data_IF_696777579120
#
_entry.id   IF_696777579120
#
_cell.length_a   1.000
_cell.length_b   1.000
_cell.length_c   1.000
_cell.angle_alpha   90.00
_cell.angle_beta   90.00
_cell.angle_gamma   90.00
#
_symmetry.space_group_name_H-M   'P 1'
#
loop_
_entity.id
_entity.type
_entity.pdbx_description
1 polymer ?
#
# COMPACT_ATOMS: atom_id res chain seq x y z
N UNK A 1 7.13 2.09 -24.25
CA UNK A 1 6.64 1.55 -22.80
C UNK A 1 5.97 2.54 -22.33
N UNK A 2 4.90 2.92 -21.61
CA UNK A 2 3.98 3.43 -20.39
C UNK A 2 4.87 3.76 -19.49
N UNK A 3 5.94 4.78 -18.95
CA UNK A 3 6.16 4.77 -17.87
C UNK A 3 5.20 4.70 -16.63
N UNK A 4 5.13 3.79 -15.69
CA UNK A 4 3.73 3.85 -15.01
C UNK A 4 4.15 4.84 -14.21
N UNK A 5 3.81 5.71 -13.54
CA UNK A 5 4.01 7.11 -13.08
C UNK A 5 3.33 6.58 -11.76
N UNK A 6 4.55 6.20 -10.71
CA UNK A 6 4.25 5.97 -9.38
C UNK A 6 3.83 7.40 -8.52
N UNK A 7 2.66 7.14 -7.39
CA UNK A 7 2.13 8.08 -6.44
C UNK A 7 3.51 8.86 -5.85
N UNK A 8 3.83 9.92 -5.86
CA UNK A 8 4.46 10.94 -5.41
C UNK A 8 5.25 10.36 -4.08
N UNK A 9 4.06 9.88 -2.86
CA UNK A 9 4.51 9.20 -2.01
C UNK A 9 5.56 7.86 -2.05
N UNK A 10 5.35 7.42 -3.57
CA UNK A 10 5.67 5.85 -3.52
C UNK A 10 7.07 5.84 -4.31
N UNK A 11 7.59 7.39 -4.90
CA UNK A 11 8.55 7.22 -5.79
C UNK A 11 9.59 6.33 -5.43
N UNK A 12 9.98 6.49 -4.28
CA UNK A 12 11.12 5.81 -3.75
C UNK A 12 11.45 4.48 -3.76
N UNK A 13 9.98 3.55 -4.17
CA UNK A 13 9.63 2.36 -4.57
C UNK A 13 10.46 1.82 -5.57
N UNK A 14 10.88 0.79 -5.46
CA UNK A 14 11.36 -0.36 -6.52
C UNK A 14 10.02 -0.56 -7.43
N UNK A 15 9.96 -1.28 -8.77
CA UNK A 15 8.53 -1.68 -9.49
C UNK A 15 8.14 -2.93 -8.94
N UNK A 16 8.66 -3.47 -8.09
CA UNK A 16 8.28 -4.72 -7.27
C UNK A 16 7.66 -4.41 -5.80
N UNK A 17 8.25 -3.53 -5.55
CA UNK A 17 7.96 -3.16 -4.10
C UNK A 17 6.81 -2.05 -4.58
N UNK A 18 6.51 -1.30 -5.24
CA UNK A 18 5.05 -0.78 -5.86
C UNK A 18 4.23 -1.97 -6.16
N UNK A 19 4.43 -3.14 -6.87
CA UNK A 19 3.37 -3.54 -7.53
C UNK A 19 3.24 -4.41 -6.20
N UNK A 20 3.57 -5.33 -5.42
CA UNK A 20 3.42 -5.53 -4.04
C UNK A 20 2.24 -4.55 -3.23
N UNK A 21 2.83 -3.14 -3.30
CA UNK A 21 1.68 -2.15 -2.57
C UNK A 21 0.40 -1.92 -3.16
N UNK A 22 0.52 -1.91 -4.61
CA UNK A 22 -0.92 -1.85 -5.51
C UNK A 22 -1.76 -3.43 -5.11
N UNK A 23 -0.70 -4.67 -5.35
CA UNK A 23 -1.69 -5.94 -5.11
C UNK A 23 -2.20 -5.92 -3.86
N UNK A 24 -1.34 -6.09 -2.55
CA UNK A 24 -1.84 -5.78 -1.73
C UNK A 24 -3.22 -4.88 -0.97
N UNK A 25 -2.74 -3.46 -1.66
CA UNK A 25 -4.06 -2.49 -1.01
C UNK A 25 -5.33 -3.01 -1.82
N UNK A 26 -5.46 -3.69 -3.30
CA UNK A 26 -6.34 -4.12 -4.27
C UNK A 26 -7.32 -5.41 -3.34
N UNK A 27 -6.31 -6.33 -2.80
CA UNK A 27 -7.28 -7.49 -1.94
C UNK A 27 -7.72 -6.99 -0.95
N UNK A 28 -6.76 -6.13 0.11
CA UNK A 28 -6.99 -5.78 1.25
C UNK A 28 -8.60 -4.78 1.25
N UNK A 29 -8.44 -3.54 -0.13
CA UNK A 29 -9.63 -2.72 0.08
C UNK A 29 -11.35 -3.92 -0.37
N UNK A 30 -10.98 -4.80 -0.94
CA UNK A 30 -11.80 -5.70 -1.72
C UNK A 30 -12.57 -6.98 -0.29
N UNK A 31 -11.64 -6.81 0.65
CA UNK A 31 -12.19 -7.26 2.02
C UNK A 31 -13.08 -6.17 2.73
N UNK A 32 -13.01 -5.07 2.99
CA UNK A 32 -13.60 -4.21 3.74
C UNK A 32 -14.93 -3.79 3.08
N UNK A 33 -15.48 -3.72 4.05
CA UNK A 33 -17.23 -3.48 3.90
C UNK A 33 -17.25 -2.17 2.38
N UNK A 34 -18.37 -1.76 2.07
CA UNK A 34 -18.34 -0.15 1.20
C UNK A 34 -17.97 0.71 2.04
N UNK A 35 -18.59 1.67 3.39
CA UNK A 35 -18.18 2.55 3.91
C UNK A 35 -16.62 2.85 4.65
N UNK A 36 -16.11 1.71 4.90
CA UNK A 36 -14.82 1.62 5.64
C UNK A 36 -14.29 1.69 4.01
N UNK A 37 -14.36 1.58 3.26
CA UNK A 37 -13.23 1.39 2.36
C UNK A 37 -12.62 2.71 1.70
N UNK A 38 -13.91 3.71 1.85
CA UNK A 38 -13.52 5.11 1.69
C UNK A 38 -12.61 6.23 2.07
N UNK A 39 -12.25 5.30 3.16
CA UNK A 39 -11.49 6.01 3.95
C UNK A 39 -10.03 5.27 3.86
N UNK A 40 -9.62 4.69 2.64
CA UNK A 40 -8.21 3.36 2.47
C UNK A 40 -7.86 3.54 1.24
N UNK A 41 -8.27 4.80 0.51
CA UNK A 41 -8.20 4.84 -1.04
C UNK A 41 -6.63 4.91 -1.12
N UNK A 42 -6.17 4.79 -2.35
CA UNK A 42 -4.60 5.28 -3.13
C UNK A 42 -4.37 6.22 -2.79
N UNK A 43 -5.20 7.19 -2.71
CA UNK A 43 -5.05 9.05 -2.96
C UNK A 43 -5.09 9.27 -1.38
N UNK A 44 -5.55 8.57 -0.43
CA UNK A 44 -5.34 8.79 0.98
C UNK A 44 -4.00 8.41 1.61
N UNK A 45 -2.92 7.53 1.02
CA UNK A 45 -1.98 7.16 1.42
C UNK A 45 -1.04 8.43 1.25
N UNK A 46 -0.80 9.07 2.43
CA UNK A 46 -0.13 9.79 2.93
C UNK A 46 1.47 9.20 3.01
N UNK A 47 2.10 8.21 3.05
CA UNK A 47 3.45 8.04 3.22
C UNK A 47 3.56 6.31 3.19
N UNK A 48 4.50 5.66 3.00
CA UNK A 48 4.66 4.60 2.37
C UNK A 48 6.67 4.47 2.77
N UNK A 49 6.58 3.58 3.69
CA UNK A 49 7.89 3.33 4.72
C UNK A 49 8.14 1.37 3.81
N UNK A 50 9.39 1.21 4.05
CA UNK A 50 10.27 -0.07 3.91
C UNK A 50 10.82 -0.09 5.36
N UNK A 51 9.98 -1.72 5.16
CA UNK A 51 10.27 -2.54 6.44
C UNK A 51 10.98 -3.72 6.56
N UNK A 52 12.68 -3.80 5.80
CA UNK A 52 13.26 -4.88 5.22
C UNK A 52 13.45 -5.94 6.24
N UNK A 53 13.09 -5.86 7.40
CA UNK A 53 13.36 -6.73 8.40
C UNK A 53 11.99 -7.72 8.87
N UNK A 54 10.95 -7.04 8.58
CA UNK A 54 9.80 -7.81 8.35
C UNK A 54 9.31 -8.15 6.98
N UNK A 55 10.37 -7.98 6.36
CA UNK A 55 9.48 -7.87 4.54
C UNK A 55 8.30 -7.52 4.18
N UNK A 56 7.94 -6.31 4.59
CA UNK A 56 6.95 -5.63 4.25
C UNK A 56 6.93 -4.12 4.05
N UNK A 57 5.94 -3.72 3.62
CA UNK A 57 5.68 -1.65 3.34
C UNK A 57 4.57 -1.68 4.54
N UNK A 58 5.33 -0.57 5.35
CA UNK A 58 3.90 0.05 6.28
C UNK A 58 3.39 1.47 5.29
N UNK A 59 1.94 1.25 5.13
CA UNK A 59 1.56 1.92 4.42
C UNK A 59 0.35 3.20 5.79
N UNK A 60 0.88 4.26 5.39
CA UNK A 60 -0.03 5.37 6.17
C UNK A 60 -1.10 5.86 5.74
N UNK A 61 -2.05 5.96 5.91
CA UNK A 61 -3.34 6.84 5.64
C UNK A 61 -3.44 8.41 6.15
N UNK A 62 -4.12 9.16 5.73
CA UNK A 62 -5.20 10.69 5.79
C UNK A 62 -5.30 10.34 7.24
N UNK A 63 -6.38 9.30 7.68
CA UNK A 63 -7.21 9.64 8.39
C UNK A 63 -6.82 8.87 9.98
N UNK A 64 -5.02 8.69 10.13
CA UNK A 64 -4.28 8.60 10.57
C UNK A 64 -3.79 7.12 11.00
N UNK A 65 -4.94 5.90 10.44
CA UNK A 65 -4.27 4.92 10.36
C UNK A 65 -3.38 4.32 9.11
N UNK A 66 -2.68 3.02 9.79
CA UNK A 66 -1.53 2.16 9.03
C UNK A 66 -1.98 0.88 8.42
N UNK A 67 -1.02 0.29 8.17
CA UNK A 67 -0.92 -1.40 7.70
C UNK A 67 0.55 -1.51 7.56
N UNK A 68 0.84 -2.62 7.74
CA UNK A 68 2.00 -3.43 6.97
C UNK A 68 1.69 -4.67 5.95
N UNK A 69 1.63 -4.20 4.89
CA UNK A 69 1.84 -5.12 3.40
C UNK A 69 2.77 -6.32 3.19
N UNK A 70 2.47 -7.22 3.50
CA UNK A 70 3.73 -8.63 3.44
C UNK A 70 3.90 -8.68 2.18
N UNK A 71 4.88 -9.11 2.21
CA UNK A 71 5.60 -9.47 0.62
C UNK A 71 5.62 -10.65 0.85
N UNK A 72 5.80 -11.27 1.69
CA UNK A 72 5.67 -13.02 1.96
C UNK A 72 4.31 -13.87 1.10
N UNK A 73 3.14 -13.26 2.02
CA UNK A 73 2.36 -13.63 1.34
C UNK A 73 1.23 -13.31 0.50
N UNK A 74 1.17 -11.55 1.08
CA UNK A 74 0.31 -10.47 0.12
C UNK A 74 -0.76 -10.45 1.17
N UNK A 75 -0.34 -10.69 2.26
CA UNK A 75 -1.24 -10.63 3.26
C UNK A 75 -1.05 -9.02 4.17
N UNK A 76 -2.07 -8.58 5.12
CA UNK A 76 -2.01 -6.99 5.89
C UNK A 76 -2.71 -7.34 7.12
N UNK A 77 -1.89 -6.71 8.16
CA UNK A 77 -2.09 -6.58 9.34
C UNK A 77 -1.42 -4.96 10.30
#
# INVERSE_FOLDING_TARGET
MSTNKKFPVAKHLSDGEYQLLLTVYANHNRSMGLEKRKDYTLSDIVKVKRNPKEKCLEVYYGNGDWWHYSAVDGSWY
#
